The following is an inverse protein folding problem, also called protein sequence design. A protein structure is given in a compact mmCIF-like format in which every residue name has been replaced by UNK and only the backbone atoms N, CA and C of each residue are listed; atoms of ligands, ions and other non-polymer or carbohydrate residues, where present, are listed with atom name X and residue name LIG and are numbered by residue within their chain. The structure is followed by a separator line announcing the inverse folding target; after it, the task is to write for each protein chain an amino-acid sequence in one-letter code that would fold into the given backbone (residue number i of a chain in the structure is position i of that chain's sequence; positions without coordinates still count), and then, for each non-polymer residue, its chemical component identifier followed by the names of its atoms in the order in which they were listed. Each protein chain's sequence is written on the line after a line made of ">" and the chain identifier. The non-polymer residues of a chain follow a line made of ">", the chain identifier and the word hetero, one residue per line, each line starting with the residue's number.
data_IF_819297722351
#
_entry.id   IF_819297722351
#
_cell.length_a   1.000
_cell.length_b   1.000
_cell.length_c   1.000
_cell.angle_alpha   90.00
_cell.angle_beta   90.00
_cell.angle_gamma   90.00
#
_symmetry.space_group_name_H-M   'P 1'
#
loop_
_entity.id
_entity.type
_entity.pdbx_description
1 polymer ?
#
# COMPACT_ATOMS: atom_id res chain seq x y z
N UNK A 1 38.05 -13.70 -61.54
CA UNK A 1 38.37 -14.29 -60.59
C UNK A 1 38.98 -12.51 -60.11
N UNK A 2 38.33 -11.82 -59.44
CA UNK A 2 38.84 -10.54 -58.38
C UNK A 2 39.46 -11.00 -57.13
N UNK A 3 40.74 -10.47 -56.47
CA UNK A 3 40.46 -10.42 -55.71
C UNK A 3 40.15 -8.73 -54.95
N UNK A 4 39.64 -8.81 -53.92
CA UNK A 4 39.78 -7.30 -53.25
C UNK A 4 40.38 -7.46 -51.60
N UNK A 5 41.55 -6.75 -51.84
CA UNK A 5 42.15 -6.03 -50.76
C UNK A 5 41.58 -5.74 -49.72
N UNK A 6 42.08 -5.76 -48.76
CA UNK A 6 41.21 -5.11 -47.10
C UNK A 6 42.00 -3.72 -47.13
N UNK A 7 41.87 -2.90 -46.67
CA UNK A 7 42.79 -1.91 -46.40
C UNK A 7 42.15 -0.87 -45.05
N UNK A 8 42.42 -1.13 -43.90
CA UNK A 8 41.45 -1.06 -42.42
C UNK A 8 41.75 0.70 -42.67
N UNK A 9 41.06 1.49 -42.42
CA UNK A 9 41.42 2.89 -42.13
C UNK A 9 40.77 3.10 -40.61
N UNK A 10 41.07 3.34 -39.41
CA UNK A 10 40.82 3.70 -38.31
C UNK A 10 40.37 5.21 -38.19
N UNK A 11 38.60 5.38 -37.80
CA UNK A 11 38.47 6.58 -37.47
C UNK A 11 37.72 6.61 -36.29
N UNK A 12 38.50 7.37 -35.58
CA UNK A 12 38.11 7.93 -34.29
C UNK A 12 37.33 8.42 -34.47
N UNK A 13 35.79 8.66 -34.03
CA UNK A 13 35.02 9.69 -33.75
C UNK A 13 34.95 9.41 -32.21
N UNK A 14 35.36 11.11 -31.52
CA UNK A 14 34.71 10.58 -30.41
C UNK A 14 33.43 11.90 -30.57
N UNK A 15 32.17 11.05 -30.36
CA UNK A 15 31.17 11.46 -29.92
C UNK A 15 30.76 11.86 -28.55
N UNK A 16 30.48 13.14 -28.15
CA UNK A 16 29.94 13.65 -26.72
C UNK A 16 28.32 13.29 -27.12
N UNK A 17 28.23 12.64 -26.58
CA UNK A 17 26.81 12.34 -26.21
C UNK A 17 26.54 13.68 -25.07
N UNK A 18 26.07 14.59 -25.25
CA UNK A 18 25.14 15.50 -24.93
C UNK A 18 23.94 15.15 -24.01
N UNK A 19 23.83 14.79 -22.89
CA UNK A 19 22.87 14.42 -22.29
C UNK A 19 21.60 15.48 -22.10
N UNK A 20 20.84 15.58 -23.21
CA UNK A 20 19.51 16.00 -23.20
C UNK A 20 18.77 15.74 -21.76
N UNK A 21 19.27 16.50 -20.67
CA UNK A 21 18.32 16.45 -19.62
C UNK A 21 16.93 17.35 -19.97
N UNK A 22 15.98 17.15 -19.84
CA UNK A 22 14.75 17.83 -19.74
C UNK A 22 14.47 17.90 -18.07
N UNK A 23 14.39 18.74 -17.38
CA UNK A 23 14.20 19.48 -16.24
C UNK A 23 13.01 19.69 -16.80
N UNK A 24 11.86 19.19 -16.16
CA UNK A 24 10.38 19.43 -15.94
C UNK A 24 10.40 20.39 -14.66
N UNK A 25 10.81 21.59 -14.96
CA UNK A 25 10.25 22.50 -14.39
C UNK A 25 9.38 22.75 -13.62
N UNK A 26 8.69 22.29 -12.53
CA UNK A 26 7.14 22.28 -11.50
C UNK A 26 7.10 23.80 -10.87
N UNK A 27 6.52 24.63 -11.37
CA UNK A 27 6.59 25.85 -11.16
C UNK A 27 5.97 25.53 -9.61
N UNK A 28 6.32 26.33 -8.57
CA UNK A 28 5.78 25.68 -7.23
C UNK A 28 5.58 27.11 -6.27
N UNK A 29 5.34 28.74 -7.19
CA UNK A 29 5.20 29.31 -6.91
C UNK A 29 3.40 30.08 -6.06
N UNK A 30 3.30 29.62 -4.64
CA UNK A 30 2.14 30.07 -4.28
C UNK A 30 0.71 29.24 -3.90
N UNK A 31 0.76 28.58 -2.99
CA UNK A 31 -0.57 28.44 -2.43
C UNK A 31 -0.57 28.22 -0.77
N UNK A 32 -0.92 29.11 -0.29
CA UNK A 32 -1.19 29.24 1.21
C UNK A 32 -2.79 29.04 1.21
N UNK A 33 -2.85 27.65 2.09
CA UNK A 33 -3.80 27.19 2.43
C UNK A 33 -4.70 27.91 3.51
N UNK A 34 -5.65 28.93 3.23
CA UNK A 34 -6.63 29.48 4.21
C UNK A 34 -7.62 28.27 4.08
N UNK A 35 -7.84 28.02 5.99
CA UNK A 35 -8.52 27.27 6.64
C UNK A 35 -10.07 27.72 5.71
N UNK A 36 -11.33 27.27 5.66
CA UNK A 36 -12.47 27.49 5.49
C UNK A 36 -13.45 27.86 6.89
N UNK A 37 -12.90 28.99 7.50
CA UNK A 37 -13.90 29.44 8.78
C UNK A 37 -15.19 30.04 8.38
N UNK A 38 -15.73 28.86 8.72
CA UNK A 38 -17.67 28.80 8.57
C UNK A 38 -18.05 27.85 8.10
N UNK A 39 -18.06 26.38 8.77
CA UNK A 39 -18.82 25.51 8.64
C UNK A 39 -19.73 25.43 10.09
N UNK A 40 -21.18 25.52 9.45
CA UNK A 40 -22.34 26.04 10.27
C UNK A 40 -22.44 25.05 11.68
N UNK A 41 -22.83 25.33 12.36
CA UNK A 41 -22.75 24.15 13.59
C UNK A 41 -24.48 23.13 13.14
N UNK A 42 -24.05 21.81 13.33
CA UNK A 42 -24.86 20.47 13.58
C UNK A 42 -24.01 19.64 12.49
N UNK A 43 -23.16 19.23 12.58
CA UNK A 43 -23.06 17.75 12.33
C UNK A 43 -22.08 17.11 13.87
N UNK A 44 -22.75 16.21 13.91
CA UNK A 44 -22.87 15.59 15.33
C UNK A 44 -21.76 14.84 15.48
N UNK A 45 -20.60 15.48 16.82
CA UNK A 45 -19.31 14.45 17.19
C UNK A 45 -19.60 13.11 17.08
N UNK A 46 -18.56 12.72 15.92
CA UNK A 46 -18.33 11.48 15.92
C UNK A 46 -16.93 11.81 15.56
N UNK A 47 -15.82 11.13 16.18
CA UNK A 47 -14.51 11.43 15.41
C UNK A 47 -13.91 11.06 14.60
N UNK A 48 -14.36 11.53 13.67
CA UNK A 48 -13.70 11.54 12.41
C UNK A 48 -12.64 12.20 11.69
N UNK A 49 -11.36 11.11 11.75
CA UNK A 49 -10.62 12.08 11.52
C UNK A 49 -10.24 12.58 10.22
N UNK A 50 -10.68 13.58 9.29
CA UNK A 50 -10.26 13.57 8.16
C UNK A 50 -9.06 14.01 7.76
N UNK A 51 -7.88 13.01 7.83
CA UNK A 51 -6.62 13.48 7.11
C UNK A 51 -6.63 14.05 5.65
N UNK A 52 -6.11 15.33 5.47
CA UNK A 52 -5.87 15.93 4.17
C UNK A 52 -4.47 15.01 4.16
N UNK A 53 -4.55 14.02 3.26
CA UNK A 53 -3.46 13.47 2.54
C UNK A 53 -2.89 14.32 1.55
N UNK A 54 -1.83 15.62 1.33
CA UNK A 54 -1.27 16.12 0.05
C UNK A 54 -0.53 15.26 -0.69
N UNK A 55 -0.93 15.47 -2.27
CA UNK A 55 -0.33 14.78 -2.97
C UNK A 55 0.63 14.80 -3.70
N UNK A 56 1.51 15.96 -3.17
CA UNK A 56 2.88 16.21 -3.90
C UNK A 56 3.75 15.34 -3.25
N UNK A 57 4.33 14.51 -4.39
CA UNK A 57 5.53 13.51 -4.41
C UNK A 57 5.11 12.11 -3.86
N UNK A 58 3.80 10.88 -4.90
CA UNK A 58 3.20 10.34 -4.92
C UNK A 58 3.85 8.57 -4.78
N UNK A 59 4.34 8.81 -3.45
CA UNK A 59 4.78 7.18 -3.02
C UNK A 59 4.46 7.05 -1.61
N UNK A 60 3.80 8.16 -0.49
CA UNK A 60 4.24 8.13 0.91
C UNK A 60 2.65 9.00 1.46
N UNK A 61 1.96 7.81 2.37
CA UNK A 61 1.07 8.94 2.96
C UNK A 61 1.36 9.45 4.44
N UNK A 62 1.14 10.66 4.51
CA UNK A 62 1.53 11.27 6.00
C UNK A 62 0.37 11.83 6.96
N UNK A 63 0.66 11.99 7.81
CA UNK A 63 -0.54 12.75 8.80
C UNK A 63 0.43 13.98 9.38
N UNK A 64 -0.43 14.95 9.88
CA UNK A 64 0.08 16.05 10.38
C UNK A 64 -0.75 15.78 12.00
N UNK A 65 0.38 15.67 13.02
CA UNK A 65 -0.13 15.88 14.64
C UNK A 65 0.58 17.32 15.03
N UNK A 66 -0.10 17.96 15.88
CA UNK A 66 0.64 18.75 16.80
C UNK A 66 1.51 19.04 18.18
N UNK A 67 2.70 18.88 18.28
CA UNK A 67 3.38 18.13 19.01
C UNK A 67 3.57 19.20 19.99
N UNK A 68 3.80 18.83 21.72
CA UNK A 68 4.28 19.73 22.57
C UNK A 68 3.12 20.59 23.06
N UNK A 69 3.57 21.59 24.00
CA UNK A 69 2.53 22.37 24.96
C UNK A 69 2.02 23.66 23.39
N UNK A 70 2.96 24.15 23.10
CA UNK A 70 2.89 24.97 22.05
C UNK A 70 1.89 24.36 20.82
N UNK A 71 2.08 23.07 20.80
CA UNK A 71 1.30 22.45 19.42
C UNK A 71 1.81 23.04 18.26
N UNK A 72 3.06 22.41 18.18
CA UNK A 72 3.69 22.76 16.68
C UNK A 72 3.54 21.74 15.70
N UNK A 73 3.27 21.69 14.20
CA UNK A 73 3.03 21.17 13.38
C UNK A 73 3.56 19.96 12.90
N UNK A 74 3.98 18.98 13.14
CA UNK A 74 4.69 17.49 12.79
C UNK A 74 4.34 16.70 11.78
N UNK A 75 4.78 16.68 10.32
CA UNK A 75 4.39 15.71 9.46
C UNK A 75 4.75 14.19 9.55
N UNK A 76 4.31 13.53 10.00
CA UNK A 76 4.80 11.83 10.27
C UNK A 76 4.17 11.06 9.22
N UNK A 77 5.34 10.32 8.45
CA UNK A 77 4.53 9.39 7.43
C UNK A 77 4.41 8.13 8.06
N UNK A 78 3.29 8.13 7.49
CA UNK A 78 2.51 6.21 7.72
C UNK A 78 3.71 5.02 7.60
N UNK A 79 3.80 4.22 8.65
CA UNK A 79 4.92 3.20 7.76
C UNK A 79 3.90 2.14 8.89
N UNK A 80 3.61 0.81 8.36
CA UNK A 80 3.60 -0.20 8.95
C UNK A 80 4.09 -1.55 8.97
N UNK A 81 5.38 -1.23 8.60
CA UNK A 81 6.85 -2.23 9.01
C UNK A 81 7.28 -1.83 10.30
N UNK A 82 7.32 -0.63 10.93
CA UNK A 82 7.73 -0.24 12.46
C UNK A 82 6.65 0.50 13.14
N UNK A 83 6.73 0.36 14.33
CA UNK A 83 5.77 0.18 15.42
C UNK A 83 6.50 1.44 16.57
N UNK A 84 7.14 2.06 16.18
CA UNK A 84 7.79 3.25 16.84
C UNK A 84 6.96 4.82 15.91
N UNK A 85 6.92 5.82 17.05
CA UNK A 85 6.69 7.22 16.89
C UNK A 85 8.04 7.69 17.11
N UNK A 86 8.54 8.11 15.64
CA UNK A 86 10.15 8.67 15.81
C UNK A 86 10.23 10.26 14.91
N UNK A 87 10.97 11.10 15.20
CA UNK A 87 10.76 12.36 14.66
C UNK A 87 12.54 12.68 14.41
N UNK A 88 12.65 13.94 13.46
CA UNK A 88 13.98 14.48 13.47
C UNK A 88 14.27 15.49 14.61
N UNK A 89 15.95 15.12 15.38
CA UNK A 89 15.93 16.35 16.54
C UNK A 89 15.74 17.80 15.97
N UNK A 90 15.70 18.33 14.52
CA UNK A 90 14.89 19.72 14.63
C UNK A 90 13.57 19.95 13.92
N UNK A 91 12.62 19.08 14.13
CA UNK A 91 11.23 18.92 13.91
C UNK A 91 10.26 19.33 14.91
N UNK A 92 10.37 19.85 15.94
CA UNK A 92 9.81 20.73 17.04
C UNK A 92 10.59 20.92 17.76
N UNK A 93 10.19 22.24 18.46
CA UNK A 93 11.39 22.80 19.56
C UNK A 93 11.01 22.53 20.97
N UNK A 94 12.03 21.76 21.28
CA UNK A 94 12.06 20.77 22.52
C UNK A 94 11.86 22.22 23.71
N UNK A 95 12.73 22.94 23.57
CA UNK A 95 12.51 23.95 24.65
C UNK A 95 11.82 24.94 24.99
N UNK A 96 10.86 24.94 23.72
CA UNK A 96 9.64 25.83 24.35
C UNK A 96 8.79 24.55 24.62
N UNK A 97 8.55 23.44 24.32
CA UNK A 97 7.61 22.53 25.25
C UNK A 97 8.04 22.55 26.74
N UNK A 98 6.85 23.21 28.06
CA UNK A 98 6.42 22.49 28.77
C UNK A 98 6.38 21.48 29.17
N UNK A 99 5.69 20.75 28.12
CA UNK A 99 5.01 18.60 28.26
C UNK A 99 6.27 17.91 28.11
N UNK A 100 7.79 18.55 27.80
CA UNK A 100 8.55 17.54 27.36
C UNK A 100 9.76 17.12 28.42
N UNK A 101 9.68 15.80 28.18
CA UNK A 101 11.15 15.04 28.81
C UNK A 101 11.67 14.04 27.64
N UNK A 102 13.07 14.07 27.68
CA UNK A 102 13.70 13.04 27.54
C UNK A 102 14.91 12.54 28.54
N UNK A 103 15.36 11.28 28.07
CA UNK A 103 16.18 10.41 28.71
C UNK A 103 17.39 10.85 28.31
N UNK A 104 18.03 11.05 29.17
CA UNK A 104 19.38 11.65 29.00
C UNK A 104 20.72 10.80 28.07
N UNK A 105 20.22 9.78 27.69
CA UNK A 105 21.10 8.66 26.67
C UNK A 105 19.77 8.16 25.76
N UNK A 106 20.85 8.26 24.41
CA UNK A 106 20.53 7.57 23.10
C UNK A 106 20.66 6.41 23.26
N UNK A 107 19.15 5.90 22.78
CA UNK A 107 19.20 4.28 22.14
C UNK A 107 19.32 3.99 20.53
N UNK A 108 19.09 2.97 20.44
CA UNK A 108 19.78 2.71 19.11
C UNK A 108 18.89 1.42 19.08
N UNK A 109 17.68 1.66 18.38
CA UNK A 109 16.74 0.59 17.85
C UNK A 109 16.94 0.26 16.35
N UNK A 110 16.93 -1.04 16.00
CA UNK A 110 17.06 -1.82 14.86
C UNK A 110 16.17 -2.28 14.54
N UNK A 111 15.50 -2.42 13.13
CA UNK A 111 14.96 -3.02 12.57
C UNK A 111 15.20 -4.10 11.30
N UNK A 112 14.33 -5.04 11.06
CA UNK A 112 14.61 -6.16 10.06
C UNK A 112 14.83 -5.23 9.07
N UNK A 113 16.26 -5.67 8.02
CA UNK A 113 16.48 -5.88 6.63
C UNK A 113 17.60 -4.18 6.88
N UNK A 114 18.48 -4.19 8.12
CA UNK A 114 19.03 -3.18 7.99
C UNK A 114 18.97 -2.14 8.72
N UNK A 115 17.75 -1.64 9.09
CA UNK A 115 17.15 -0.47 9.28
C UNK A 115 17.53 0.12 10.77
N UNK A 116 17.62 1.45 10.89
CA UNK A 116 17.78 1.37 12.44
C UNK A 116 17.45 3.21 12.34
N UNK A 117 17.03 3.19 13.62
CA UNK A 117 16.63 4.92 14.18
C UNK A 117 17.94 4.88 15.92
N UNK A 118 18.69 6.21 15.50
CA UNK A 118 19.22 6.14 16.80
C UNK A 118 18.95 7.94 17.61
N UNK A 119 18.39 7.56 18.83
CA UNK A 119 18.34 8.99 19.57
C UNK A 119 18.25 8.95 20.76
N UNK A 120 17.61 10.01 21.02
CA UNK A 120 16.87 10.01 22.75
C UNK A 120 14.99 9.62 23.02
N UNK A 121 15.53 8.85 23.72
CA UNK A 121 13.94 8.43 23.93
C UNK A 121 13.19 9.70 24.82
N UNK A 122 11.99 10.13 24.60
CA UNK A 122 11.51 11.32 24.83
C UNK A 122 9.73 11.27 24.88
N UNK A 123 9.19 12.16 25.76
CA UNK A 123 7.33 11.84 26.27
C UNK A 123 7.47 13.53 25.70
N UNK A 124 5.82 13.72 25.39
CA UNK A 124 5.46 14.90 25.38
C UNK A 124 4.21 14.91 25.17
N UNK A 125 3.18 15.95 24.86
CA UNK A 125 2.02 15.84 24.68
C UNK A 125 2.25 15.59 23.01
N UNK A 126 1.03 15.19 22.67
CA UNK A 126 0.04 15.18 21.18
C UNK A 126 -1.05 15.50 21.03
N UNK A 127 -1.20 16.07 19.62
CA UNK A 127 -2.77 16.59 19.58
C UNK A 127 -3.02 16.23 18.17
N UNK A 128 -3.91 15.55 18.36
CA UNK A 128 -4.81 15.12 16.70
C UNK A 128 -6.04 15.63 16.70
N UNK A 129 -6.66 16.59 15.85
CA UNK A 129 -8.13 17.35 16.17
C UNK A 129 -8.27 18.01 17.37
N UNK A 130 -9.35 17.51 17.99
CA UNK A 130 -9.86 17.96 19.35
C UNK A 130 -9.27 17.00 20.33
N UNK A 131 -8.16 15.77 20.29
CA UNK A 131 -7.78 15.04 21.42
C UNK A 131 -6.90 15.46 21.93
N UNK A 132 -6.47 15.31 22.76
CA UNK A 132 -4.91 15.35 23.45
C UNK A 132 -4.49 14.02 23.85
N UNK A 133 -3.37 13.65 23.66
CA UNK A 133 -2.69 12.06 24.55
C UNK A 133 -1.24 13.10 24.98
N UNK A 134 -1.85 12.91 26.42
CA UNK A 134 -0.92 13.34 27.13
C UNK A 134 0.26 12.47 27.55
N UNK A 135 1.62 12.59 27.45
CA UNK A 135 2.64 12.02 27.84
C UNK A 135 2.92 10.77 27.33
N UNK A 136 3.22 10.31 25.33
CA UNK A 136 2.88 9.72 24.73
C UNK A 136 4.89 9.49 24.66
N UNK A 137 5.24 8.21 24.51
CA UNK A 137 6.65 8.06 24.69
C UNK A 137 6.82 8.46 22.70
N UNK A 138 8.18 8.73 21.98
CA UNK A 138 8.41 8.88 20.92
C UNK A 138 10.21 8.78 21.24
N UNK A 139 10.84 8.72 19.67
CA UNK A 139 11.93 8.74 19.63
C UNK A 139 12.44 10.60 18.96
N UNK A 140 13.45 11.08 19.99
CA UNK A 140 13.97 12.15 18.46
C UNK A 140 15.42 11.58 18.39
N UNK A 141 15.04 11.37 16.86
CA UNK A 141 16.45 10.60 15.77
C UNK A 141 16.99 11.83 15.67
N UNK A 142 18.34 11.36 16.45
CA UNK A 142 19.85 11.79 16.25
C UNK A 142 19.96 11.14 14.64
N UNK A 143 20.32 9.97 14.47
CA UNK A 143 20.70 9.45 13.10
C UNK A 143 19.12 8.41 12.69
N UNK A 144 19.00 7.68 11.83
CA UNK A 144 18.55 7.05 11.05
C UNK A 144 19.04 6.15 9.80
N UNK A 145 19.00 4.77 9.76
CA UNK A 145 19.28 4.69 8.26
C UNK A 145 18.01 3.73 7.24
N UNK A 146 18.28 4.15 6.09
CA UNK A 146 17.02 3.05 4.80
C UNK A 146 15.63 3.17 4.98
N UNK A 147 15.90 4.76 6.06
CA UNK A 147 14.06 5.55 5.93
C UNK A 147 14.07 6.26 4.74
N UNK A 148 13.49 5.78 3.97
CA UNK A 148 12.80 7.70 3.05
C UNK A 148 11.67 8.22 3.73
N UNK A 149 11.89 9.03 4.03
CA UNK A 149 10.81 10.05 4.65
C UNK A 149 9.87 10.86 3.66
N UNK A 150 10.82 11.16 2.29
CA UNK A 150 10.33 12.31 1.46
C UNK A 150 10.22 13.65 1.94
N UNK A 151 8.98 14.59 2.14
CA UNK A 151 9.09 15.42 3.40
C UNK A 151 8.30 15.29 4.44
N UNK A 152 8.34 13.91 4.88
CA UNK A 152 7.65 13.77 6.44
C UNK A 152 9.42 14.31 7.32
N UNK A 153 9.08 14.80 9.01
CA UNK A 153 9.64 14.94 9.90
C UNK A 153 9.84 13.84 10.60
N UNK A 154 9.04 12.88 10.26
CA UNK A 154 8.93 11.60 11.36
C UNK A 154 8.06 10.67 10.76
N UNK A 155 8.17 9.68 11.58
CA UNK A 155 7.43 8.34 10.96
C UNK A 155 6.48 7.51 12.40
N UNK A 156 5.47 8.00 11.87
CA UNK A 156 4.51 7.06 12.94
C UNK A 156 4.03 5.55 12.66
N UNK A 157 4.97 4.56 13.14
CA UNK A 157 4.56 2.99 12.89
C UNK A 157 3.34 2.57 13.10
N UNK A 158 2.74 2.07 12.73
CA UNK A 158 1.56 1.43 12.50
C UNK A 158 1.58 -0.42 13.05
N UNK A 159 3.34 -1.00 12.96
CA UNK A 159 3.10 -2.15 12.70
C UNK A 159 2.60 -2.59 14.01
N UNK A 160 3.46 -3.78 14.46
CA UNK A 160 2.99 -4.95 15.52
C UNK A 160 4.15 -4.82 16.31
N UNK A 161 4.22 -5.18 17.75
CA UNK A 161 5.50 -5.88 18.42
C UNK A 161 5.22 -7.70 19.19
N UNK A 162 5.90 -8.38 19.19
CA UNK A 162 5.85 -9.33 19.82
C UNK A 162 6.04 -9.15 21.17
N UNK A 163 7.09 -8.18 21.58
CA UNK A 163 8.05 -8.06 22.96
C UNK A 163 6.77 -6.92 23.66
N UNK A 164 6.31 -7.33 24.88
CA UNK A 164 5.74 -6.64 25.65
C UNK A 164 6.14 -5.17 25.57
N UNK A 165 7.54 -4.53 25.92
CA UNK A 165 8.02 -3.18 25.63
C UNK A 165 7.77 -2.48 24.95
N UNK A 166 6.09 -2.75 23.75
CA UNK A 166 5.50 -1.58 23.40
C UNK A 166 4.80 -0.77 24.47
N UNK A 167 4.92 -0.38 25.73
CA UNK A 167 4.76 0.07 26.53
C UNK A 167 5.75 1.40 26.38
N UNK A 168 6.98 0.95 26.63
CA UNK A 168 8.03 2.04 26.67
C UNK A 168 8.40 2.86 25.52
N UNK A 169 8.05 2.55 24.43
CA UNK A 169 8.49 3.17 23.23
C UNK A 169 7.01 3.29 22.29
N UNK A 170 5.59 2.63 21.98
CA UNK A 170 5.06 3.10 21.41
C UNK A 170 4.28 4.17 21.67
N UNK A 171 3.94 5.10 20.79
CA UNK A 171 2.62 5.95 20.64
C UNK A 171 1.37 5.02 21.18
N UNK A 172 0.42 5.91 22.15
CA UNK A 172 -0.63 5.01 22.93
C UNK A 172 -1.53 4.61 21.61
N UNK A 173 -1.81 5.67 21.16
CA UNK A 173 -2.63 4.85 19.62
C UNK A 173 -2.04 3.57 18.83
N UNK A 174 -1.14 3.38 18.95
CA UNK A 174 -0.80 2.06 17.95
C UNK A 174 -1.65 0.66 19.00
N UNK A 175 -1.52 0.75 20.56
CA UNK A 175 -2.55 0.43 21.24
C UNK A 175 -3.80 -0.25 21.01
N UNK A 176 -4.41 0.71 20.03
CA UNK A 176 -6.03 1.21 19.63
C UNK A 176 -6.25 0.54 18.14
N UNK A 177 -7.30 0.33 18.41
CA UNK A 177 -8.05 -0.29 16.72
C UNK A 177 -7.76 0.98 15.95
N UNK A 178 -7.79 0.23 14.91
CA UNK A 178 -7.23 1.18 13.80
C UNK A 178 -7.95 1.03 12.42
N UNK A 179 -8.62 2.34 11.57
CA UNK A 179 -9.09 1.87 10.37
C UNK A 179 -8.85 2.34 9.52
N UNK A 180 -8.00 1.89 7.94
CA UNK A 180 -7.49 2.60 6.88
C UNK A 180 -8.33 2.62 6.12
N UNK A 181 -8.72 3.53 4.95
CA UNK A 181 -9.15 3.43 3.80
C UNK A 181 -8.15 4.63 3.30
N UNK A 182 -7.67 4.00 1.83
CA UNK A 182 -7.10 5.23 0.91
C UNK A 182 -8.24 5.40 -0.04
N UNK A 183 -7.40 6.68 -0.60
CA UNK A 183 -8.32 7.29 -1.34
C UNK A 183 -7.55 6.43 -3.13
N UNK A 184 -7.97 7.48 -4.44
CA UNK A 184 -8.01 6.32 -5.44
C UNK A 184 -6.57 6.94 -5.67
N UNK A 185 -5.92 6.27 -7.02
CA UNK A 185 -4.90 6.60 -7.62
C UNK A 185 -4.49 8.21 -8.00
N UNK A 186 -5.91 8.54 -8.46
CA UNK A 186 -5.44 10.06 -9.24
C UNK A 186 -5.75 10.97 -8.06
N UNK A 187 -5.92 10.50 -6.74
CA UNK A 187 -6.15 11.52 -5.93
C UNK A 187 -7.26 12.05 -6.12
N UNK A 188 -8.50 11.72 -6.46
CA UNK A 188 -10.33 12.17 -6.43
C UNK A 188 -10.45 11.95 -5.25
N UNK A 189 -10.22 10.99 -4.56
CA UNK A 189 -10.92 10.11 -3.67
C UNK A 189 -9.91 10.56 -2.30
N UNK A 190 -10.71 10.69 -1.23
CA UNK A 190 -9.64 11.30 -0.05
C UNK A 190 -9.61 10.07 0.71
N UNK A 191 -8.07 10.05 0.88
CA UNK A 191 -7.68 8.81 2.44
C UNK A 191 -8.37 9.23 3.78
N UNK A 192 -8.59 8.45 4.56
CA UNK A 192 -8.89 8.21 5.76
C UNK A 192 -8.38 7.07 6.84
N UNK A 193 -7.99 7.92 7.88
CA UNK A 193 -7.14 7.34 9.22
C UNK A 193 -8.03 7.30 10.38
N UNK A 194 -8.46 5.68 10.58
CA UNK A 194 -9.64 6.24 11.77
C UNK A 194 -9.27 5.67 13.23
N UNK A 195 -8.66 6.20 14.02
CA UNK A 195 -8.37 5.82 15.14
C UNK A 195 -9.12 5.54 16.19
N UNK A 196 -9.31 4.66 17.24
CA UNK A 196 -10.42 4.18 18.20
C UNK A 196 -11.54 3.61 17.07
N UNK A 197 -12.25 2.84 18.23
CA UNK A 197 -13.58 2.16 16.90
C UNK A 197 -14.43 3.06 16.65
N UNK A 198 -14.40 2.62 15.37
CA UNK A 198 -15.08 3.29 14.21
C UNK A 198 -16.73 2.53 13.91
N UNK A 199 -17.57 2.47 14.97
CA UNK A 199 -18.83 1.96 14.54
C UNK A 199 -19.35 2.18 12.92
N UNK A 200 -19.35 3.41 12.21
CA UNK A 200 -19.73 3.85 11.54
C UNK A 200 -19.24 2.79 10.11
N UNK A 201 -18.62 2.27 9.98
CA UNK A 201 -17.85 1.19 9.02
C UNK A 201 -18.45 -0.11 9.41
N UNK A 202 -18.91 -0.42 10.21
CA UNK A 202 -19.57 -2.26 10.59
C UNK A 202 -20.80 -1.67 9.21
N UNK A 203 -21.34 -0.74 7.99
CA UNK A 203 -22.23 -1.16 7.38
C UNK A 203 -21.20 -1.53 6.65
N UNK A 204 -19.86 -1.76 5.76
CA UNK A 204 -19.58 -2.23 5.29
C UNK A 204 -19.64 -3.88 5.19
N UNK A 205 -19.47 -4.60 3.86
CA UNK A 205 -19.84 -6.51 3.89
C UNK A 205 -17.64 -6.51 4.10
N UNK A 206 -18.13 -7.10 5.33
CA UNK A 206 -16.82 -7.61 6.05
C UNK A 206 -16.30 -9.53 5.01
N UNK A 207 -15.42 -8.95 4.33
CA UNK A 207 -14.61 -9.94 3.50
C UNK A 207 -13.85 -11.21 3.88
N UNK A 208 -13.17 -10.59 5.51
CA UNK A 208 -11.78 -11.59 5.58
C UNK A 208 -11.76 -11.17 6.82
N UNK A 209 -11.17 -11.82 7.65
CA UNK A 209 -10.84 -11.91 9.11
C UNK A 209 -9.28 -12.93 9.42
N UNK A 210 -8.46 -11.95 9.51
CA UNK A 210 -7.22 -12.67 9.37
C UNK A 210 -6.79 -12.95 10.82
N UNK A 211 -6.40 -13.97 11.23
CA UNK A 211 -6.04 -14.46 12.60
C UNK A 211 -4.83 -14.58 12.97
N UNK A 212 -4.19 -15.79 11.65
CA UNK A 212 -2.81 -16.05 11.76
C UNK A 212 -1.91 -15.04 11.28
N UNK A 213 -1.42 -14.03 12.75
CA UNK A 213 -0.07 -13.18 12.34
C UNK A 213 0.70 -13.23 13.17
N UNK A 214 1.86 -13.67 12.25
CA UNK A 214 3.02 -13.37 12.75
C UNK A 214 3.70 -12.63 13.46
N UNK A 215 4.10 -12.52 14.54
CA UNK A 215 4.69 -11.49 15.45
C UNK A 215 6.15 -11.24 15.36
N UNK A 216 6.81 -12.48 14.72
CA UNK A 216 8.29 -12.37 14.87
C UNK A 216 8.98 -11.20 14.14
N UNK A 217 8.57 -10.62 13.04
CA UNK A 217 9.31 -9.55 12.69
C UNK A 217 9.10 -8.09 12.68
N UNK A 218 7.67 -8.04 13.51
CA UNK A 218 7.35 -6.51 14.32
C UNK A 218 6.21 -6.14 12.80
N UNK A 219 5.70 -6.87 12.03
CA UNK A 219 4.82 -6.50 11.02
C UNK A 219 3.87 -7.04 10.68
N UNK A 220 2.98 -6.70 9.81
CA UNK A 220 1.69 -7.78 9.53
C UNK A 220 1.66 -8.37 8.92
N UNK A 221 2.27 -9.57 9.33
CA UNK A 221 2.46 -11.07 8.40
C UNK A 221 1.81 -11.87 8.31
N UNK A 222 1.11 -12.06 7.42
CA UNK A 222 0.12 -13.54 7.68
C UNK A 222 0.63 -14.38 6.19
N UNK A 223 -0.14 -15.40 6.17
CA UNK A 223 -0.31 -16.71 4.97
C UNK A 223 -0.78 -16.44 3.96
N UNK A 224 0.03 -16.08 2.96
CA UNK A 224 -0.54 -16.17 1.27
C UNK A 224 -0.45 -17.32 0.46
N UNK A 225 -2.13 -18.16 0.50
CA UNK A 225 -1.19 -19.16 0.05
C UNK A 225 -1.35 -19.73 -1.45
N UNK A 226 -1.83 -18.56 -2.07
CA UNK A 226 -1.96 -18.52 -3.55
C UNK A 226 -1.89 -17.69 -3.83
N UNK A 227 -1.13 -17.34 -5.68
CA UNK A 227 -1.91 -15.98 -6.05
C UNK A 227 -2.12 -16.74 -7.64
N UNK A 228 -3.12 -15.65 -8.00
CA UNK A 228 -3.18 -16.24 -10.07
C UNK A 228 -3.78 -14.95 -10.08
N UNK A 229 -3.45 -15.45 -11.09
CA UNK A 229 -3.90 -14.24 -12.71
C UNK A 229 -4.50 -15.08 -13.33
N UNK A 230 -6.00 -14.27 -14.16
CA UNK A 230 -6.77 -14.82 -14.86
C UNK A 230 -7.01 -16.34 -14.57
N UNK A 231 -6.71 -16.79 -12.92
CA UNK A 231 -7.31 -18.06 -12.65
C UNK A 231 -6.21 -19.30 -12.63
N UNK A 232 -5.19 -18.67 -13.46
CA UNK A 232 -3.79 -18.85 -13.47
C UNK A 232 -2.84 -18.91 -12.23
N UNK A 233 -2.61 -20.67 -11.75
CA UNK A 233 -1.75 -20.36 -10.12
C UNK A 233 -0.24 -20.38 -10.73
N UNK A 234 -0.03 -19.02 -10.20
CA UNK A 234 1.38 -19.06 -10.07
C UNK A 234 2.44 -19.58 -9.17
N UNK A 235 3.52 -20.11 -9.86
CA UNK A 235 4.27 -21.17 -8.87
C UNK A 235 5.18 -20.07 -7.69
N UNK A 236 5.07 -20.81 -6.51
CA UNK A 236 6.64 -20.18 -6.00
C UNK A 236 6.48 -20.65 -4.54
N UNK A 237 7.56 -21.27 -3.67
CA UNK A 237 7.83 -21.92 -2.61
C UNK A 237 7.49 -20.76 -1.36
N UNK A 238 7.28 -19.78 -1.44
CA UNK A 238 7.47 -18.68 -0.49
C UNK A 238 5.50 -18.36 -0.27
N UNK A 239 5.15 -18.31 0.95
CA UNK A 239 3.70 -18.52 1.34
C UNK A 239 3.36 -17.27 2.10
N UNK A 240 4.20 -16.15 2.63
CA UNK A 240 4.19 -15.29 3.47
C UNK A 240 3.94 -13.63 3.12
N UNK A 241 3.08 -12.74 3.28
CA UNK A 241 3.16 -11.05 2.87
C UNK A 241 2.64 -10.67 4.06
N UNK A 242 2.56 -9.02 4.15
CA UNK A 242 2.09 -8.13 4.75
C UNK A 242 1.71 -7.21 4.23
N UNK A 243 0.98 -6.18 4.89
CA UNK A 243 0.04 -4.69 4.27
C UNK A 243 1.19 -3.95 4.42
N UNK A 244 1.39 -2.86 3.44
CA UNK A 244 1.94 -1.99 3.70
C UNK A 244 1.81 -0.80 2.92
N UNK A 245 1.23 0.46 4.13
CA UNK A 245 0.91 2.12 3.58
C UNK A 245 2.06 2.30 2.37
N UNK A 246 2.89 2.47 3.26
CA UNK A 246 4.28 2.75 3.21
C UNK A 246 5.03 2.60 1.67
N UNK A 247 4.61 1.57 0.98
CA UNK A 247 4.93 0.79 -0.29
C UNK A 247 3.91 0.74 -1.35
N UNK A 248 4.10 2.02 -2.52
CA UNK A 248 3.43 2.40 -3.80
C UNK A 248 2.74 1.13 -4.46
N UNK A 249 3.59 0.30 -4.29
CA UNK A 249 3.32 -0.94 -5.38
C UNK A 249 3.03 -2.56 -4.78
N UNK A 250 2.64 -3.26 -5.46
CA UNK A 250 2.82 -4.85 -5.29
C UNK A 250 3.50 -5.19 -5.21
N UNK A 251 4.92 -5.78 -4.10
CA UNK A 251 6.36 -6.54 -4.05
C UNK A 251 6.00 -7.80 -4.04
N UNK A 252 6.20 -8.57 -5.01
CA UNK A 252 6.46 -10.17 -5.34
C UNK A 252 8.00 -10.24 -5.35
N UNK A 253 7.81 -12.01 -5.23
CA UNK A 253 9.00 -12.97 -5.56
C UNK A 253 9.14 -12.79 -6.89
N UNK A 254 10.59 -12.38 -7.48
CA UNK A 254 10.94 -12.88 -8.78
C UNK A 254 10.51 -13.27 -9.73
N UNK A 255 10.43 -14.52 -9.54
CA UNK A 255 9.79 -15.40 -10.32
C UNK A 255 8.53 -15.61 -10.12
N UNK A 256 8.05 -15.05 -9.28
CA UNK A 256 5.75 -14.50 -9.61
C UNK A 256 6.08 -13.11 -10.58
N UNK A 257 7.05 -12.10 -9.73
CA UNK A 257 6.97 -10.77 -10.50
C UNK A 257 6.96 -10.85 -12.39
N UNK A 258 8.28 -12.66 -12.77
CA UNK A 258 8.31 -12.21 -14.08
C UNK A 258 6.71 -13.29 -14.56
N UNK A 259 6.75 -14.51 -14.04
CA UNK A 259 5.17 -14.75 -14.29
C UNK A 259 3.73 -13.84 -14.45
N UNK A 260 3.52 -12.84 -13.18
CA UNK A 260 2.66 -12.25 -13.63
C UNK A 260 2.68 -10.99 -15.08
N UNK A 261 3.90 -10.38 -14.98
CA UNK A 261 4.29 -9.67 -16.02
C UNK A 261 4.28 -10.42 -18.14
N UNK A 262 4.87 -11.79 -17.94
CA UNK A 262 4.51 -12.51 -18.71
C UNK A 262 2.53 -12.29 -19.24
N UNK A 263 2.21 -12.66 -17.93
CA UNK A 263 0.46 -13.07 -18.59
C UNK A 263 -0.18 -11.66 -18.72
N UNK A 264 0.42 -10.37 -17.97
CA UNK A 264 -0.21 -8.96 -18.15
C UNK A 264 0.03 -8.30 -19.44
N UNK A 265 1.11 -9.04 -20.15
CA UNK A 265 1.96 -8.40 -21.01
C UNK A 265 1.97 -8.84 -22.29
N UNK A 266 0.72 -10.02 -22.34
CA UNK A 266 1.03 -11.27 -23.28
C UNK A 266 2.19 -11.81 -23.83
N UNK A 267 3.58 -11.61 -22.99
CA UNK A 267 4.47 -12.30 -23.72
C UNK A 267 5.10 -10.88 -25.23
N UNK A 268 4.37 -10.30 -25.87
CA UNK A 268 4.96 -9.40 -26.45
C UNK A 268 5.81 -8.60 -26.41
N UNK A 269 6.80 -8.36 -27.39
CA UNK A 269 8.39 -7.91 -27.39
C UNK A 269 8.34 -6.67 -27.56
N UNK A 270 7.06 -5.78 -27.38
CA UNK A 270 6.85 -4.17 -27.89
C UNK A 270 7.04 -3.68 -26.45
N UNK A 271 7.53 -4.29 -24.67
CA UNK A 271 7.29 -4.05 -23.87
C UNK A 271 8.66 -3.25 -23.20
N UNK A 272 8.62 -1.97 -23.21
CA UNK A 272 9.88 -1.61 -22.79
C UNK A 272 10.17 -1.43 -20.93
N UNK A 273 11.03 -1.71 -20.28
CA UNK A 273 11.46 -1.74 -19.17
C UNK A 273 12.16 -0.55 -19.20
N UNK A 274 11.65 0.49 -18.67
CA UNK A 274 12.89 1.87 -17.99
C UNK A 274 12.98 1.48 -17.00
N UNK A 275 14.76 1.13 -16.44
CA UNK A 275 15.17 0.83 -14.86
C UNK A 275 14.15 -0.14 -14.31
N UNK A 276 13.51 -0.28 -13.54
CA UNK A 276 12.21 -1.13 -12.82
C UNK A 276 11.39 -1.13 -12.98
N UNK A 277 10.81 -0.47 -14.08
CA UNK A 277 9.17 -0.07 -13.93
C UNK A 277 9.08 -0.68 -15.20
N UNK A 278 7.86 -1.38 -15.23
CA UNK A 278 7.07 -2.07 -16.26
C UNK A 278 6.09 -1.20 -16.99
N UNK A 279 6.16 -0.98 -17.86
CA UNK A 279 4.87 -0.31 -18.77
C UNK A 279 4.62 -0.99 -19.82
N UNK A 280 3.58 -0.72 -20.62
CA UNK A 280 3.19 -1.00 -22.66
C UNK A 280 2.18 0.55 -22.66
N UNK A 281 2.37 0.52 -23.74
CA UNK A 281 1.58 1.86 -24.62
C UNK A 281 -0.24 1.20 -24.60
N UNK A 282 -0.56 1.75 -24.32
CA UNK A 282 -2.45 1.59 -23.92
C UNK A 282 -3.12 2.73 -24.45
N UNK A 283 -4.07 2.12 -25.60
CA UNK A 283 -4.83 2.42 -26.47
C UNK A 283 -5.83 3.24 -25.46
N UNK A 284 -6.40 4.69 -25.90
CA UNK A 284 -6.89 5.66 -25.02
C UNK A 284 -8.90 4.76 -24.95
N UNK A 285 -9.35 5.14 -23.98
CA UNK A 285 -10.72 4.99 -23.71
C UNK A 285 -10.99 3.54 -22.93
N UNK A 286 -10.51 2.81 -22.86
CA UNK A 286 -10.99 1.27 -22.36
C UNK A 286 -10.01 0.51 -22.12
N UNK A 287 -8.66 0.90 -22.08
CA UNK A 287 -7.56 0.44 -21.62
C UNK A 287 -7.55 -0.87 -20.66
N UNK A 288 -8.18 -0.16 -19.07
CA UNK A 288 -8.29 -1.49 -18.17
C UNK A 288 -9.01 -2.52 -18.30
N UNK A 289 -10.10 -3.27 -19.96
CA UNK A 289 -10.91 -4.08 -20.00
C UNK A 289 -9.39 -5.36 -20.37
N UNK A 290 -8.35 -4.72 -20.94
CA UNK A 290 -7.47 -5.53 -21.83
C UNK A 290 -6.47 -6.23 -20.33
N UNK A 291 -6.66 -6.12 -19.19
CA UNK A 291 -5.49 -6.52 -18.04
C UNK A 291 -6.51 -7.14 -17.31
N UNK A 292 -5.36 -8.28 -16.37
CA UNK A 292 -6.21 -9.38 -16.08
C UNK A 292 -6.45 -9.06 -14.58
N UNK A 293 -7.57 -9.55 -13.88
CA UNK A 293 -7.81 -9.48 -12.19
C UNK A 293 -6.16 -10.20 -11.64
N UNK A 294 -5.47 -9.50 -10.77
CA UNK A 294 -4.93 -10.26 -9.28
C UNK A 294 -5.51 -11.15 -8.48
N UNK A 295 -5.33 -11.81 -8.06
CA UNK A 295 -5.82 -13.07 -6.97
C UNK A 295 -4.84 -13.13 -6.04
N UNK A 296 -5.18 -12.96 -4.76
CA UNK A 296 -4.79 -12.99 -3.80
C UNK A 296 -5.58 -14.03 -2.77
N UNK A 297 -4.98 -15.63 -2.81
CA UNK A 297 -5.74 -16.40 -1.77
C UNK A 297 -4.76 -16.08 -0.31
N UNK A 298 -5.61 -15.75 0.58
CA UNK A 298 -5.33 -15.18 1.94
C UNK A 298 -6.90 -16.10 3.11
N UNK A 299 -6.56 -17.29 4.04
CA UNK A 299 -7.11 -17.95 4.48
C UNK A 299 -8.27 -18.75 3.29
N UNK A 300 -9.06 -18.66 3.89
CA UNK A 300 -10.25 -19.52 2.66
C UNK A 300 -10.92 -18.38 1.77
N UNK A 301 -10.51 -17.13 1.67
CA UNK A 301 -10.62 -16.32 1.03
C UNK A 301 -10.25 -16.07 -0.03
N UNK A 302 -10.68 -16.22 -1.38
CA UNK A 302 -9.52 -15.46 -2.50
C UNK A 302 -10.14 -13.30 -2.86
N UNK A 303 -8.96 -12.80 -2.33
CA UNK A 303 -8.99 -11.37 -2.50
C UNK A 303 -9.04 -10.84 -3.73
N UNK A 304 -9.17 -9.93 -4.74
CA UNK A 304 -9.27 -9.31 -6.22
C UNK A 304 -8.08 -8.21 -5.68
N UNK A 305 -7.48 -7.78 -6.52
CA UNK A 305 -6.63 -6.78 -7.00
C UNK A 305 -6.92 -6.38 -8.70
N UNK A 306 -8.09 -5.62 -8.80
CA UNK A 306 -8.61 -4.81 -10.04
C UNK A 306 -7.79 -4.28 -11.11
N UNK A 307 -7.40 -4.30 -12.16
CA UNK A 307 -6.70 -3.41 -12.98
C UNK A 307 -6.93 -1.66 -12.71
N UNK A 308 -7.66 -1.28 -12.43
CA UNK A 308 -7.92 0.10 -12.03
C UNK A 308 -7.07 0.79 -11.03
N UNK A 309 -6.54 -0.57 -9.65
CA UNK A 309 -5.74 -0.13 -8.59
C UNK A 309 -4.23 -0.42 -8.70
N UNK A 310 -3.79 -1.29 -9.67
CA UNK A 310 -2.43 -1.73 -10.18
C UNK A 310 -2.07 -0.75 -11.32
N UNK A 311 -2.47 -0.53 -12.29
CA UNK A 311 -2.43 0.53 -13.61
C UNK A 311 -2.53 2.24 -13.28
N UNK A 312 -1.52 2.47 -13.35
CA UNK A 312 -1.09 4.05 -13.14
C UNK A 312 -1.36 4.41 -15.09
N UNK A 313 -2.65 5.34 -15.34
CA UNK A 313 -2.44 5.94 -17.15
C UNK A 313 -1.73 7.28 -16.88
N UNK A 314 -0.42 7.07 -17.73
CA UNK A 314 -0.84 9.08 -18.00
C UNK A 314 0.06 8.92 -19.46
N UNK A 315 -0.04 9.98 -20.23
CA UNK A 315 0.62 10.63 -21.29
C UNK A 315 0.70 9.28 -22.20
N UNK A 316 -0.68 8.36 -22.44
CA UNK A 316 -0.75 7.09 -23.34
C UNK A 316 0.15 5.75 -23.01
N UNK A 317 0.52 6.00 -21.80
CA UNK A 317 1.25 5.20 -21.14
C UNK A 317 0.72 4.18 -19.81
N UNK A 318 0.70 2.59 -19.56
CA UNK A 318 0.06 2.21 -18.64
C UNK A 318 1.35 1.82 -17.98
N UNK A 319 1.61 2.02 -16.93
CA UNK A 319 2.51 1.61 -16.49
C UNK A 319 1.74 0.73 -14.85
N UNK A 320 2.57 -0.38 -14.66
CA UNK A 320 2.36 -1.54 -13.77
C UNK A 320 3.24 -1.09 -12.11
N UNK A 321 1.77 -1.39 -11.53
CA UNK A 321 2.58 -0.85 -9.82
C UNK A 321 3.00 -2.27 -9.51
N UNK A 322 3.41 -3.16 -9.87
CA UNK A 322 4.21 -3.92 -9.94
C UNK A 322 5.68 -4.15 -9.45
N UNK A 323 6.26 -4.49 -8.71
CA UNK A 323 7.39 -4.80 -8.28
C UNK A 323 8.34 -5.83 -7.82
N UNK A 324 9.82 -6.38 -8.04
CA UNK A 324 10.82 -7.49 -7.44
C UNK A 324 10.65 -6.88 -5.88
N UNK A 325 10.25 -7.49 -5.06
CA UNK A 325 10.41 -7.70 -3.57
C UNK A 325 12.22 -7.92 -3.43
N UNK A 326 12.80 -7.38 -2.35
CA UNK A 326 14.06 -7.52 -2.34
C UNK A 326 13.94 -8.52 -1.24
N UNK A 327 13.33 -9.19 -0.90
CA UNK A 327 12.82 -10.64 -0.04
C UNK A 327 11.61 -11.26 -0.54
N UNK A 328 12.20 -13.11 -0.09
CA UNK A 328 11.05 -13.37 -0.78
C UNK A 328 9.89 -13.28 0.06
N UNK A 329 9.00 -12.30 0.39
CA UNK A 329 7.90 -11.38 0.77
C UNK A 329 7.15 -11.34 -0.44
N UNK A 330 5.45 -11.35 -0.42
CA UNK A 330 4.90 -10.93 -0.68
C UNK A 330 4.32 -9.78 -0.07
N UNK A 331 4.41 -8.04 -0.70
CA UNK A 331 3.79 -7.10 0.10
C UNK A 331 2.65 -6.50 -0.73
N UNK A 332 1.69 -6.54 0.08
CA UNK A 332 0.48 -5.87 -0.29
C UNK A 332 0.32 -4.42 0.16
N UNK A 333 0.76 -3.53 -1.08
CA UNK A 333 1.16 -2.09 -0.59
C UNK A 333 -0.06 -1.23 -1.27
N UNK A 334 -0.33 0.19 -1.34
CA UNK A 334 -1.68 0.74 -1.64
C UNK A 334 -1.99 0.43 -3.04
N UNK A 335 -1.81 -0.36 -3.99
CA UNK A 335 -2.81 -1.01 -4.46
C UNK A 335 -3.78 -1.82 -4.17
N UNK A 336 -3.16 -2.69 -2.93
CA UNK A 336 -4.19 -3.79 -2.73
C UNK A 336 -5.11 -2.84 -1.66
N UNK A 337 -4.75 -2.04 -1.09
CA UNK A 337 -5.11 -0.70 -0.03
C UNK A 337 -6.17 0.14 -0.54
N UNK A 338 -6.02 0.10 -1.80
CA UNK A 338 -7.31 0.81 -2.69
C UNK A 338 -8.90 0.32 -2.84
N UNK A 339 -8.37 -1.09 -2.91
CA UNK A 339 -10.00 -1.83 -3.10
C UNK A 339 -9.80 -2.05 -2.10
N UNK A 340 -9.13 -2.08 -1.17
CA UNK A 340 -9.73 -2.81 0.39
C UNK A 340 -9.43 -1.48 1.27
N UNK A 341 -10.56 -1.65 2.52
CA UNK A 341 -10.23 -0.85 3.31
C UNK A 341 -10.15 -2.03 4.58
N UNK A 342 -8.73 -1.20 5.19
CA UNK A 342 -8.49 -2.45 6.70
C UNK A 342 -8.81 -1.98 8.05
N UNK A 343 -8.82 -3.61 8.99
CA UNK A 343 -9.10 -2.62 10.28
C UNK A 343 -8.14 -3.60 10.90
N UNK A 344 -6.96 -2.84 11.61
CA UNK A 344 -6.00 -3.28 12.49
C UNK A 344 -6.39 -3.30 13.88
N UNK A 345 -6.68 -4.62 14.58
CA UNK A 345 -6.94 -4.94 16.08
C UNK A 345 -5.28 -5.32 16.83
N UNK A 346 -4.50 -4.44 17.51
CA UNK A 346 -3.71 -4.50 18.09
C UNK A 346 -3.36 -5.25 19.71
N UNK A 347 -4.54 -5.93 20.32
CA UNK A 347 -4.96 -6.47 21.69
C UNK A 347 -3.50 -7.07 21.92
N UNK A 348 -2.79 -7.42 22.66
CA UNK A 348 -1.72 -7.99 23.06
C UNK A 348 -1.87 -9.47 23.28
N UNK A 349 -1.70 -10.27 22.36
CA UNK A 349 -1.64 -11.68 22.01
C UNK A 349 -3.06 -12.45 20.72
N UNK A 350 -3.17 -11.42 20.72
CA UNK A 350 -4.63 -11.89 19.32
C UNK A 350 -4.35 -10.64 18.38
N UNK A 351 -3.48 -10.20 17.80
CA UNK A 351 -3.66 -9.54 16.33
C UNK A 351 -4.40 -9.94 15.61
N UNK A 352 -5.09 -8.72 14.89
CA UNK A 352 -6.01 -9.42 13.69
C UNK A 352 -5.90 -8.53 12.86
N UNK A 353 -6.23 -8.83 11.35
CA UNK A 353 -6.48 -7.58 10.56
C UNK A 353 -7.88 -7.85 10.10
N UNK A 354 -9.39 -7.19 9.65
CA UNK A 354 -10.55 -7.42 9.20
C UNK A 354 -10.26 -6.70 7.89
N UNK A 355 -10.76 -7.38 6.61
CA UNK A 355 -10.92 -6.76 5.64
C UNK A 355 -12.30 -6.34 4.78
N UNK A 356 -12.19 -5.38 4.57
CA UNK A 356 -13.60 -4.87 3.89
C UNK A 356 -13.61 -4.03 2.68
N UNK A 357 -14.67 -4.34 1.81
CA UNK A 357 -14.28 -4.20 0.28
C UNK A 357 -14.97 -2.31 0.50
N UNK A 358 -14.58 -1.38 -0.22
CA UNK A 358 -14.71 -0.21 -0.19
C UNK A 358 -16.06 0.33 -0.59
N UNK A 359 -16.82 1.42 0.51
CA UNK A 359 -17.76 1.28 -0.09
C UNK A 359 -18.04 2.28 -1.20
N UNK A 360 -17.43 3.38 -1.46
CA UNK A 360 -17.53 4.24 -2.21
C UNK A 360 -16.83 3.55 -3.69
N UNK A 361 -16.86 2.25 -3.68
CA UNK A 361 -16.91 1.48 -4.95
C UNK A 361 -18.25 0.92 -5.22
N UNK A 362 -19.13 1.33 -4.16
CA UNK A 362 -20.52 0.15 -4.24
C UNK A 362 -21.51 1.28 -4.49
N UNK A 363 -21.31 2.51 -4.43
CA UNK A 363 -22.50 3.49 -5.11
C UNK A 363 -23.04 3.43 -6.19
N UNK A 364 -22.93 2.86 -7.12
CA UNK A 364 -23.62 2.35 -8.17
C UNK A 364 -23.50 2.03 -9.44
N UNK A 365 -21.91 2.20 -9.93
CA UNK A 365 -21.68 2.04 -10.65
C UNK A 365 -20.98 0.55 -11.17
N UNK A 366 -20.93 0.03 -9.80
CA UNK A 366 -20.24 -1.43 -9.84
C UNK A 366 -21.43 -2.22 -9.34
N UNK A 367 -22.56 -2.29 -9.54
CA UNK A 367 -23.56 -3.19 -9.49
C UNK A 367 -23.83 -4.09 -10.40
N UNK A 368 -23.40 -3.72 -11.85
CA UNK A 368 -22.98 -4.30 -12.74
C UNK A 368 -22.13 -5.79 -12.38
N UNK A 369 -20.83 -5.61 -11.62
CA UNK A 369 -19.93 -6.53 -11.32
C UNK A 369 -20.59 -7.68 -10.45
N UNK A 370 -20.89 -7.13 -9.55
CA UNK A 370 -21.70 -8.11 -8.63
C UNK A 370 -22.86 -9.40 -9.54
N UNK A 371 -23.75 -8.61 -10.40
CA UNK A 371 -24.50 -8.89 -11.23
C UNK A 371 -23.97 -10.05 -12.17
N UNK A 372 -22.90 -9.89 -12.42
CA UNK A 372 -21.75 -10.20 -13.46
C UNK A 372 -21.69 -11.44 -12.80
N UNK A 373 -20.63 -11.26 -11.77
CA UNK A 373 -20.39 -11.99 -10.90
C UNK A 373 -20.98 -13.40 -10.45
N UNK A 374 -22.32 -13.03 -10.06
CA UNK A 374 -23.76 -13.73 -9.34
C UNK A 374 -24.10 -14.40 -11.39
N UNK A 375 -23.88 -14.14 -12.66
CA UNK A 375 -24.57 -14.09 -13.54
C UNK A 375 -23.84 -15.40 -14.34
N UNK A 376 -22.09 -15.00 -13.81
CA UNK A 376 -20.81 -16.00 -14.24
C UNK A 376 -20.87 -17.28 -13.52
N UNK A 377 -21.48 -17.47 -12.33
CA UNK A 377 -21.90 -18.61 -11.86
C UNK A 377 -22.77 -19.42 -12.23
N UNK A 378 -23.61 -18.28 -12.69
CA UNK A 378 -25.03 -19.10 -12.80
C UNK A 378 -24.94 -20.02 -14.16
N UNK A 379 -24.26 -19.24 -15.15
CA UNK A 379 -23.62 -19.78 -16.61
C UNK A 379 -23.02 -21.15 -16.31
N UNK A 380 -21.80 -21.23 -16.03
CA UNK A 380 -20.89 -22.20 -15.49
C UNK A 380 -21.72 -23.44 -14.78
N UNK A 381 -22.44 -23.41 -13.95
CA UNK A 381 -23.24 -24.02 -13.82
C UNK A 381 -24.34 -24.73 -14.53
N UNK A 382 -24.83 -23.91 -15.19
CA UNK A 382 -25.52 -24.21 -16.70
C UNK A 382 -24.89 -25.28 -17.37
N UNK A 383 -23.98 -24.81 -17.76
CA UNK A 383 -23.07 -25.47 -18.97
C UNK A 383 -22.38 -27.03 -18.29
N UNK A 384 -22.29 -26.85 -16.98
CA UNK A 384 -22.01 -28.35 -16.21
C UNK A 384 -22.77 -28.98 -16.02
N UNK A 385 -24.24 -28.72 -15.73
CA UNK A 385 -25.48 -29.48 -15.93
C UNK A 385 -25.92 -29.79 -17.53
N UNK A 386 -26.23 -28.91 -18.42
CA UNK A 386 -25.82 -29.59 -19.69
C UNK A 386 -25.25 -30.83 -20.47
N UNK A 387 -23.65 -30.39 -19.65
CA UNK A 387 -22.47 -31.63 -19.94
C UNK A 387 -22.73 -32.77 -19.81
N UNK A 388 -23.18 -32.46 -17.99
CA UNK A 388 -23.93 -34.03 -17.36
C UNK A 388 -24.70 -34.78 -17.87
N UNK A 389 -26.06 -33.86 -18.13
CA UNK A 389 -27.39 -35.07 -19.03
C UNK A 389 -27.01 -35.42 -20.30
N UNK A 390 -26.07 -34.71 -21.26
CA UNK A 390 -25.82 -35.34 -22.51
C UNK A 390 -24.98 -36.62 -22.07
N UNK A 391 -23.77 -36.23 -21.68
CA UNK A 391 -23.15 -37.87 -20.90
C UNK A 391 -24.06 -39.15 -20.70
N UNK A 392 -25.25 -38.85 -19.96
CA UNK A 392 -26.16 -39.56 -18.95
C UNK A 392 -27.34 -39.76 -20.35
N UNK A 393 -27.39 -39.24 -21.56
CA UNK A 393 -28.14 -39.48 -22.53
C UNK A 393 -27.21 -40.28 -23.56
N UNK A 394 -25.84 -40.27 -23.71
CA UNK A 394 -24.99 -41.05 -24.42
C UNK A 394 -25.13 -42.45 -23.93
N UNK A 395 -24.57 -42.62 -22.57
CA UNK A 395 -24.42 -43.81 -21.89
C UNK A 395 -25.86 -44.41 -21.68
N UNK A 396 -27.22 -43.77 -22.14
CA UNK A 396 -28.51 -45.00 -22.32
C UNK A 396 -28.58 -45.13 -23.77
N UNK A 397 -28.14 -44.05 -24.47
CA UNK A 397 -28.66 -44.93 -26.05
C UNK A 397 -27.30 -46.50 -26.35
N UNK A 398 -26.46 -45.70 -25.36
CA UNK A 398 -25.25 -46.95 -25.41
C UNK A 398 -25.42 -48.63 -24.93
N UNK A 399 -26.70 -48.60 -23.82
CA UNK A 399 -27.12 -49.38 -23.19
C UNK A 399 -28.14 -50.45 -24.15
N UNK A 400 -28.67 -49.55 -25.20
CA UNK A 400 -29.92 -49.85 -25.85
C UNK A 400 -29.67 -50.60 -26.87
N UNK A 401 -28.95 -50.20 -27.17
CA UNK A 401 -28.10 -50.88 -29.05
C UNK A 401 -26.97 -52.31 -28.22
#
# INVERSE_FOLDING_TARGET
>A
MYKILIIGSLFLFASATSELSLSLNFDTTNSSLVLPVNATEHEILQSKVDFVSKKLDSAYYYVQLLVGSKSEAVNFKLDFTSFHLWMLQNSYNTSSSKTFKAEINESEINYYGGRYIKGLKAKDEFKYLNNSLKKNNFIIASSYRTFDLGSANGIMGFGISSKDNISDSGFKLVKKKRFFELGDLYGTLKSKLYIEDNNDYKSSEKLLKIKDISLDRDIWEFPVQRVLVDNVRLHHPVYSGYVDIGVSRILLPGNMLEQIMHHVLDGNSDNAVIGTQYFKECADADYLSSFPDVYFRIEDKLLVVKPEHYIYYEDGLCYFLFKKSPNDFIVLGQPFMRQYALYFTSITNKPKIEIYLRHDLNDGTSMTVVAGLGLAIIAFAAGAYRKRASDEETKRYALLG
#
